data_IF_267089877140
#
_entry.id   IF_267089877140
#
_cell.length_a   1.000
_cell.length_b   1.000
_cell.length_c   1.000
_cell.angle_alpha   90.00
_cell.angle_beta   90.00
_cell.angle_gamma   90.00
#
_symmetry.space_group_name_H-M   'P 1'
#
loop_
_entity.id
_entity.type
_entity.pdbx_description
1 polymer ?
#
# COMPACT_ATOMS: atom_id res chain seq x y z
N UNK A 1 18.13 40.76 57.22
CA UNK A 1 17.05 39.65 57.46
C UNK A 1 17.13 38.48 56.93
N UNK A 2 17.37 37.32 57.10
CA UNK A 2 17.09 36.11 56.38
C UNK A 2 16.44 35.41 57.41
N UNK A 3 15.50 34.94 56.46
CA UNK A 3 14.10 34.16 57.14
C UNK A 3 14.72 32.56 56.83
N UNK A 4 15.38 31.53 57.53
CA UNK A 4 15.43 30.34 57.19
C UNK A 4 14.11 29.45 57.33
N UNK A 5 13.24 28.90 56.80
CA UNK A 5 12.44 27.97 56.94
C UNK A 5 12.68 26.75 56.56
N UNK A 6 12.33 26.13 58.06
CA UNK A 6 13.14 24.41 58.26
C UNK A 6 12.28 23.38 57.92
N UNK A 7 12.31 22.33 56.84
CA UNK A 7 11.65 21.01 56.47
C UNK A 7 11.62 19.96 57.50
N UNK A 8 10.93 19.69 58.06
CA UNK A 8 10.71 18.63 58.99
C UNK A 8 10.49 17.68 58.36
N UNK A 9 11.15 16.75 58.30
CA UNK A 9 11.06 15.08 57.42
C UNK A 9 9.75 14.61 57.77
N UNK A 10 9.67 13.85 56.33
CA UNK A 10 8.82 12.77 55.75
C UNK A 10 9.80 11.47 56.08
N UNK A 11 9.11 10.54 56.66
CA UNK A 11 9.89 9.37 56.60
C UNK A 11 8.96 8.55 55.91
N UNK A 12 9.99 8.16 54.29
CA UNK A 12 9.05 6.99 53.67
C UNK A 12 9.86 5.78 53.49
N UNK A 13 8.78 4.77 54.14
CA UNK A 13 8.96 3.75 54.43
C UNK A 13 9.60 2.85 53.18
N UNK A 14 10.27 1.77 52.78
CA UNK A 14 10.65 0.63 52.43
C UNK A 14 10.22 0.51 51.28
N UNK A 15 10.79 1.17 50.14
CA UNK A 15 9.83 1.03 48.81
C UNK A 15 11.47 0.19 47.74
N UNK A 16 10.89 -0.99 47.05
CA UNK A 16 11.57 -1.88 46.42
C UNK A 16 12.00 -0.95 44.94
N UNK A 17 13.08 -0.84 45.17
CA UNK A 17 13.72 -0.21 44.10
C UNK A 17 13.46 -0.92 42.30
N UNK A 18 12.57 -0.99 41.66
CA UNK A 18 12.44 -1.16 40.56
C UNK A 18 13.57 -1.41 39.71
N UNK A 19 13.90 -2.24 38.87
CA UNK A 19 15.06 -1.86 37.86
C UNK A 19 14.45 -1.71 37.04
N UNK A 20 14.50 -0.18 36.50
CA UNK A 20 13.78 -0.44 35.12
C UNK A 20 14.76 -0.68 34.12
N UNK A 21 14.55 -1.68 33.59
CA UNK A 21 16.01 -1.73 32.37
C UNK A 21 15.61 -0.97 30.97
N UNK A 22 17.29 -0.97 30.72
CA UNK A 22 17.69 0.24 30.00
C UNK A 22 17.34 -0.44 28.51
N UNK A 23 15.99 -1.15 28.15
CA UNK A 23 15.70 -1.14 26.74
C UNK A 23 14.29 -0.76 26.78
N UNK A 24 13.62 -0.03 27.56
CA UNK A 24 12.38 0.67 27.94
C UNK A 24 12.81 2.17 27.75
N UNK A 25 13.94 2.54 28.17
CA UNK A 25 14.81 4.00 27.92
C UNK A 25 14.99 4.26 26.89
N UNK A 26 15.18 3.06 25.88
CA UNK A 26 15.32 3.63 24.37
C UNK A 26 14.44 3.82 23.03
N UNK A 27 13.20 2.56 23.90
CA UNK A 27 12.15 2.92 23.10
C UNK A 27 11.56 4.19 22.99
N UNK A 28 11.48 5.23 24.15
CA UNK A 28 10.66 6.31 23.86
C UNK A 28 11.51 7.58 23.59
N UNK A 29 12.89 7.37 23.35
CA UNK A 29 13.75 7.97 22.42
C UNK A 29 13.74 8.77 20.84
N UNK A 30 12.93 7.39 20.95
CA UNK A 30 12.82 6.89 18.86
C UNK A 30 11.74 7.76 18.83
N UNK A 31 10.87 8.36 19.32
CA UNK A 31 9.32 8.54 18.75
C UNK A 31 9.58 10.15 18.85
N UNK A 32 10.49 10.75 18.93
CA UNK A 32 10.35 12.24 19.14
C UNK A 32 11.30 12.86 18.15
N UNK A 33 11.65 11.69 16.90
CA UNK A 33 12.34 12.83 15.70
C UNK A 33 11.39 12.73 14.23
N UNK A 34 10.23 12.05 14.61
CA UNK A 34 9.62 11.73 13.01
C UNK A 34 8.53 13.21 12.97
N UNK A 35 8.34 14.23 13.75
CA UNK A 35 7.22 15.43 13.61
C UNK A 35 7.85 16.55 12.94
N UNK A 36 9.32 16.68 12.49
CA UNK A 36 9.89 17.61 11.37
C UNK A 36 9.41 17.85 10.47
N UNK A 37 9.40 16.92 9.33
CA UNK A 37 9.62 16.57 8.10
C UNK A 37 8.27 16.87 7.63
N UNK A 38 7.12 16.58 7.95
CA UNK A 38 5.89 16.80 7.07
C UNK A 38 5.30 18.14 6.84
N UNK A 39 6.00 19.50 7.35
CA UNK A 39 5.15 20.40 6.42
C UNK A 39 6.30 21.25 5.70
N UNK A 40 5.82 21.68 4.38
CA UNK A 40 6.63 22.60 3.52
C UNK A 40 5.78 23.54 3.45
N UNK A 41 7.02 24.70 3.86
CA UNK A 41 6.02 25.89 3.91
C UNK A 41 5.68 26.94 1.84
N UNK A 42 5.24 27.22 1.55
CA UNK A 42 4.59 27.66 -0.02
C UNK A 42 5.89 28.89 0.23
N UNK A 43 6.44 28.96 -1.01
CA UNK A 43 7.54 29.94 -0.99
C UNK A 43 6.80 31.37 -1.58
N UNK A 44 5.49 31.40 -2.38
CA UNK A 44 4.68 32.32 -2.18
C UNK A 44 3.64 33.11 -1.20
N UNK A 45 3.23 31.88 -0.78
CA UNK A 45 2.38 32.62 0.47
C UNK A 45 2.54 32.53 1.79
N UNK A 46 4.07 31.92 1.90
CA UNK A 46 4.56 31.83 3.50
C UNK A 46 3.59 30.76 4.27
N UNK A 47 2.64 29.97 4.00
CA UNK A 47 1.77 29.16 4.75
C UNK A 47 2.09 28.23 5.17
N UNK A 48 2.47 27.44 6.23
CA UNK A 48 2.50 26.25 6.25
C UNK A 48 1.19 24.95 5.89
N UNK A 49 1.88 24.24 4.82
CA UNK A 49 0.25 23.20 4.79
C UNK A 49 1.29 21.79 4.49
N UNK A 50 0.47 21.17 4.93
CA UNK A 50 0.98 19.31 5.21
C UNK A 50 1.17 19.65 3.83
N UNK A 51 2.40 18.49 3.25
CA UNK A 51 2.61 18.65 1.93
C UNK A 51 1.16 17.48 1.46
N UNK A 52 0.64 16.95 -0.04
CA UNK A 52 0.01 16.34 -0.17
C UNK A 52 0.67 14.88 0.03
N UNK A 53 1.81 14.91 0.01
CA UNK A 53 2.91 13.69 -0.37
C UNK A 53 3.08 12.88 1.36
N UNK A 54 2.87 13.60 2.22
CA UNK A 54 2.30 13.25 3.34
C UNK A 54 1.52 12.98 3.80
N UNK A 55 -0.07 13.50 3.79
CA UNK A 55 -0.55 13.01 3.66
C UNK A 55 -1.22 11.25 3.11
N UNK A 56 -0.39 11.64 1.93
CA UNK A 56 -0.67 10.06 1.41
C UNK A 56 0.54 9.50 1.43
N UNK A 57 1.29 9.84 2.16
CA UNK A 57 2.26 8.67 3.19
C UNK A 57 2.02 8.37 4.06
N UNK A 58 1.47 8.70 4.87
CA UNK A 58 1.22 8.61 6.15
C UNK A 58 -0.57 7.44 5.71
N UNK A 59 -0.86 7.89 5.65
CA UNK A 59 -2.57 7.22 4.87
C UNK A 59 -2.17 5.49 4.08
N UNK A 60 -1.33 6.09 3.13
CA UNK A 60 -0.68 4.95 2.74
C UNK A 60 0.13 3.40 2.86
N UNK A 61 0.91 4.31 3.55
CA UNK A 61 1.79 3.53 4.85
C UNK A 61 1.22 2.24 6.15
N UNK A 62 0.30 3.02 6.30
CA UNK A 62 -0.63 2.44 7.44
C UNK A 62 -1.70 1.47 6.91
N UNK A 63 -2.35 1.93 5.79
CA UNK A 63 -2.76 1.14 4.69
C UNK A 63 -2.47 -0.23 4.15
N UNK A 64 -1.21 0.22 3.36
CA UNK A 64 -0.56 -0.80 2.89
C UNK A 64 0.16 -1.69 3.93
N UNK A 65 0.73 -1.56 5.35
CA UNK A 65 1.25 -2.88 6.10
C UNK A 65 0.02 -3.15 6.50
N UNK A 66 -0.97 -3.34 6.63
CA UNK A 66 -1.78 -3.58 7.05
C UNK A 66 -2.75 -4.84 6.23
N UNK A 67 -2.67 -4.09 5.01
CA UNK A 67 -3.65 -5.14 3.65
C UNK A 67 -2.39 -6.48 3.07
N UNK A 68 -1.55 -6.00 3.13
CA UNK A 68 -0.45 -7.37 2.79
C UNK A 68 -0.96 -8.34 3.35
N UNK A 69 -1.34 -8.31 4.65
CA UNK A 69 -1.46 -9.65 5.66
C UNK A 69 -3.18 -10.11 5.40
N UNK A 70 -4.12 -9.46 4.65
CA UNK A 70 -5.37 -9.92 4.56
C UNK A 70 -5.49 -10.55 4.00
N UNK A 71 -4.75 -10.49 2.49
CA UNK A 71 -5.52 -11.40 1.43
C UNK A 71 -4.36 -12.70 1.15
N UNK A 72 -5.43 -13.28 1.38
CA UNK A 72 -5.14 -14.75 1.60
C UNK A 72 -3.28 -15.41 1.93
N UNK A 73 -3.13 -15.91 2.94
CA UNK A 73 -2.24 -16.40 3.57
C UNK A 73 -1.00 -16.05 2.62
N UNK A 74 0.04 -15.37 2.43
CA UNK A 74 1.53 -15.57 1.52
C UNK A 74 2.28 -16.97 1.49
N UNK A 75 1.84 -17.49 2.61
CA UNK A 75 2.42 -18.76 2.74
C UNK A 75 1.79 -20.06 1.38
N UNK A 76 0.66 -20.38 0.95
CA UNK A 76 -0.21 -21.09 -0.14
C UNK A 76 0.39 -20.54 -1.27
N UNK A 77 0.41 -19.11 -1.34
CA UNK A 77 0.84 -18.57 -2.75
C UNK A 77 2.65 -18.70 -2.88
N UNK A 78 3.16 -18.38 -2.09
CA UNK A 78 4.95 -18.60 -1.67
C UNK A 78 4.88 -20.14 -2.54
N UNK A 79 4.41 -21.08 -1.81
CA UNK A 79 4.45 -22.58 -1.59
C UNK A 79 4.34 -23.12 -3.50
N UNK A 80 2.74 -22.31 -3.94
CA UNK A 80 2.77 -22.35 -5.39
C UNK A 80 3.74 -21.79 -6.22
N UNK A 81 4.37 -20.51 -5.76
CA UNK A 81 5.24 -19.72 -6.81
C UNK A 81 6.53 -20.91 -6.99
N UNK A 82 6.83 -21.44 -5.62
CA UNK A 82 8.43 -21.88 -5.54
C UNK A 82 8.11 -23.41 -6.24
N UNK A 83 7.20 -24.26 -6.42
CA UNK A 83 6.34 -25.38 -6.99
C UNK A 83 6.20 -25.02 -8.81
N UNK A 84 6.08 -23.76 -8.91
CA UNK A 84 6.30 -23.53 -10.22
C UNK A 84 7.21 -22.55 -10.98
N UNK A 85 8.90 -23.00 -9.82
CA UNK A 85 10.25 -22.81 -10.26
C UNK A 85 10.40 -21.56 -9.80
N UNK A 86 9.65 -20.45 -9.59
CA UNK A 86 9.87 -18.80 -9.45
C UNK A 86 10.64 -18.92 -7.73
N UNK A 87 11.74 -18.69 -7.70
CA UNK A 87 13.40 -17.87 -6.68
C UNK A 87 12.52 -16.73 -5.92
N UNK A 88 12.77 -16.57 -5.26
CA UNK A 88 12.85 -15.39 -4.38
C UNK A 88 14.48 -14.85 -4.93
N UNK A 89 14.62 -13.49 -4.49
CA UNK A 89 15.31 -12.22 -4.57
C UNK A 89 15.96 -12.53 -3.78
N UNK A 90 17.60 -12.91 -3.87
CA UNK A 90 18.55 -12.72 -2.55
C UNK A 90 18.68 -11.22 -2.03
N UNK A 91 18.15 -11.30 -0.46
CA UNK A 91 18.49 -9.87 0.10
C UNK A 91 19.00 -8.68 -0.57
N UNK A 92 20.09 -8.23 -1.14
CA UNK A 92 19.96 -6.65 -1.14
C UNK A 92 19.87 -6.63 -3.09
N UNK A 93 19.25 -7.72 -3.51
CA UNK A 93 18.95 -7.26 -5.07
C UNK A 93 17.52 -7.21 -5.14
N UNK A 94 16.60 -6.94 -4.10
CA UNK A 94 15.39 -6.57 -3.99
C UNK A 94 15.05 -5.46 -4.44
N UNK A 95 16.05 -4.30 -3.98
CA UNK A 95 15.92 -2.96 -4.13
C UNK A 95 15.59 -2.81 -5.84
N UNK A 96 17.34 -3.16 -6.03
CA UNK A 96 17.30 -2.71 -7.40
C UNK A 96 16.61 -3.61 -8.38
N UNK A 97 16.05 -5.25 -8.41
CA UNK A 97 14.77 -5.48 -9.01
C UNK A 97 13.85 -4.73 -9.31
N UNK A 98 13.10 -4.02 -7.79
CA UNK A 98 12.08 -3.41 -8.13
C UNK A 98 12.19 -1.99 -8.48
N UNK A 99 13.50 -1.12 -8.94
CA UNK A 99 13.51 -0.25 -9.23
C UNK A 99 13.82 -0.16 -10.64
N UNK A 100 14.29 -1.46 -11.27
CA UNK A 100 14.32 -1.32 -12.88
C UNK A 100 12.84 -1.75 -13.10
N UNK A 101 11.87 -2.77 -12.82
CA UNK A 101 10.40 -2.48 -12.47
C UNK A 101 9.50 -1.56 -12.40
N UNK A 102 9.84 -0.71 -11.58
CA UNK A 102 9.15 0.57 -11.64
C UNK A 102 9.56 1.70 -12.64
N UNK A 103 10.90 2.21 -13.02
CA UNK A 103 11.13 2.44 -14.55
C UNK A 103 10.62 1.83 -15.37
N UNK A 104 10.76 1.05 -15.56
CA UNK A 104 10.04 0.14 -16.73
C UNK A 104 8.37 0.04 -16.67
N UNK A 105 8.09 -0.06 -16.00
CA UNK A 105 6.50 0.59 -15.48
C UNK A 105 5.93 2.01 -16.13
N UNK A 106 6.85 2.73 -15.45
CA UNK A 106 5.84 4.11 -15.38
C UNK A 106 6.61 4.42 -17.03
N UNK A 107 7.39 4.23 -17.88
CA UNK A 107 7.99 4.20 -19.22
C UNK A 107 6.45 3.57 -19.76
N UNK A 108 5.99 2.18 -19.86
CA UNK A 108 5.20 1.87 -20.76
C UNK A 108 3.96 2.56 -20.21
N UNK A 109 3.56 2.90 -19.20
CA UNK A 109 2.34 3.15 -18.67
C UNK A 109 2.13 4.60 -19.06
N UNK A 110 3.23 5.58 -19.58
CA UNK A 110 3.68 6.63 -19.73
C UNK A 110 2.43 7.28 -20.91
N UNK A 111 1.76 8.56 -20.65
CA UNK A 111 0.64 8.74 -21.18
C UNK A 111 -0.65 7.82 -20.96
N UNK A 112 -0.88 7.40 -20.41
CA UNK A 112 -1.96 6.60 -19.63
C UNK A 112 -2.53 7.29 -18.37
N UNK A 113 -3.86 6.87 -17.86
CA UNK A 113 -4.23 7.12 -16.27
C UNK A 113 -3.75 6.58 -15.41
N UNK A 114 -2.63 5.84 -15.45
CA UNK A 114 -2.06 4.50 -14.73
C UNK A 114 -1.09 5.58 -13.65
N UNK A 115 -0.76 5.38 -12.35
CA UNK A 115 0.05 6.23 -11.38
C UNK A 115 0.33 5.42 -10.66
N UNK A 116 2.13 5.12 -11.10
CA UNK A 116 2.87 4.47 -10.44
C UNK A 116 3.74 5.01 -9.12
N UNK A 117 3.12 4.39 -7.96
CA UNK A 117 3.51 5.17 -6.67
C UNK A 117 4.63 3.98 -6.17
N UNK A 118 5.58 4.08 -5.45
CA UNK A 118 7.04 3.33 -5.26
C UNK A 118 6.37 3.52 -3.12
N UNK A 119 6.14 2.41 -2.79
CA UNK A 119 6.14 2.38 -1.56
C UNK A 119 6.81 1.41 -0.63
N UNK A 120 8.21 2.37 0.23
CA UNK A 120 8.93 1.26 0.23
C UNK A 120 9.76 0.03 -0.75
N UNK A 121 9.59 -1.33 -0.47
CA UNK A 121 9.71 -2.16 -1.91
C UNK A 121 8.91 -2.32 -2.57
N UNK A 122 7.23 -2.23 -2.03
CA UNK A 122 6.47 -2.43 -2.64
C UNK A 122 6.03 -1.21 -4.07
N UNK A 123 5.40 -1.56 -5.70
CA UNK A 123 5.02 -0.66 -6.21
C UNK A 123 3.31 -0.77 -6.15
N UNK A 124 2.98 0.67 -5.92
CA UNK A 124 1.36 0.74 -6.11
C UNK A 124 1.43 1.37 -7.49
N UNK A 125 0.09 0.78 -8.17
CA UNK A 125 -0.45 1.57 -9.40
C UNK A 125 -1.92 0.84 -9.40
N UNK A 126 -2.49 2.78 -9.04
CA UNK A 126 -3.74 3.35 -9.21
C UNK A 126 -4.31 3.25 -10.39
N UNK A 127 -5.47 2.77 -11.09
CA UNK A 127 -6.42 2.46 -11.91
C UNK A 127 -7.45 3.27 -11.81
N UNK A 128 -7.91 4.53 -12.71
CA UNK A 128 -8.81 5.20 -12.16
C UNK A 128 -10.41 4.39 -12.57
N UNK A 129 -11.16 3.72 -11.82
CA UNK A 129 -12.52 2.57 -12.55
C UNK A 129 -13.24 3.37 -13.91
N UNK A 130 -13.56 4.64 -13.72
CA UNK A 130 -13.99 5.74 -14.91
C UNK A 130 -14.07 5.28 -16.14
N UNK A 131 -12.24 4.90 -16.46
CA UNK A 131 -11.60 4.49 -17.66
C UNK A 131 -12.09 3.22 -17.62
N UNK A 132 -11.70 2.23 -16.82
CA UNK A 132 -11.73 0.88 -17.05
C UNK A 132 -13.31 0.16 -16.86
N UNK A 133 -14.09 0.46 -16.52
CA UNK A 133 -15.61 0.10 -16.47
C UNK A 133 -16.95 0.99 -16.80
N UNK A 134 -17.51 0.09 -17.73
CA UNK A 134 -18.65 1.06 -17.85
C UNK A 134 -19.88 1.30 -16.66
N UNK A 135 -20.67 2.34 -16.31
CA UNK A 135 -21.11 2.24 -14.96
C UNK A 135 -22.00 1.32 -14.99
N UNK A 136 -22.01 0.80 -13.83
CA UNK A 136 -22.56 -0.74 -13.16
C UNK A 136 -21.87 -1.96 -14.08
N UNK A 137 -20.87 -1.76 -14.08
CA UNK A 137 -20.30 -3.10 -14.68
C UNK A 137 -18.99 -3.54 -14.06
N UNK A 138 -18.71 -4.78 -14.31
CA UNK A 138 -17.22 -5.01 -13.89
C UNK A 138 -16.23 -5.59 -15.21
N UNK A 139 -17.14 -5.07 -16.50
CA UNK A 139 -16.02 -5.76 -17.90
C UNK A 139 -15.23 -4.64 -18.24
N UNK A 140 -14.40 -4.97 -18.35
CA UNK A 140 -12.78 -4.32 -18.98
C UNK A 140 -13.32 -3.70 -20.16
N UNK A 141 -13.42 -2.12 -20.31
CA UNK A 141 -13.68 -1.64 -21.41
C UNK A 141 -12.65 -1.46 -22.37
N UNK A 142 -12.71 -2.29 -23.79
CA UNK A 142 -12.24 -2.10 -24.83
C UNK A 142 -10.84 -1.04 -24.90
N UNK A 143 -11.24 0.26 -24.75
CA UNK A 143 -10.05 1.18 -24.46
C UNK A 143 -9.29 1.42 -23.70
N UNK A 144 -9.30 0.50 -22.54
CA UNK A 144 -8.15 0.17 -21.59
C UNK A 144 -7.53 -1.07 -21.43
N UNK A 145 -7.91 -1.98 -22.70
CA UNK A 145 -7.30 -3.15 -22.60
C UNK A 145 -5.92 -3.09 -22.89
N UNK A 146 -5.27 -2.03 -24.16
CA UNK A 146 -3.91 -1.84 -24.44
C UNK A 146 -2.96 -1.10 -23.16
N UNK A 147 -3.96 -0.43 -22.33
CA UNK A 147 -3.31 -0.22 -20.81
C UNK A 147 -2.67 -1.04 -20.08
N UNK A 148 -3.96 -1.98 -20.19
CA UNK A 148 -3.40 -3.57 -19.10
C UNK A 148 -2.47 -3.95 -19.74
N UNK A 149 -2.61 -3.88 -21.38
CA UNK A 149 -1.33 -5.30 -22.00
C UNK A 149 -0.14 -4.89 -21.82
N UNK A 150 -0.14 -3.33 -21.75
CA UNK A 150 1.83 -2.75 -20.94
C UNK A 150 1.81 -3.18 -19.79
N UNK A 151 0.55 -3.19 -18.49
CA UNK A 151 0.86 -3.31 -17.48
C UNK A 151 1.15 -4.80 -17.20
N UNK A 152 0.42 -6.02 -18.05
CA UNK A 152 0.96 -7.10 -18.03
C UNK A 152 2.13 -7.44 -18.07
N UNK A 153 2.29 -7.00 -19.63
CA UNK A 153 3.76 -7.12 -20.03
C UNK A 153 4.80 -6.73 -18.91
N UNK A 154 4.90 -5.85 -18.19
CA UNK A 154 5.80 -5.78 -17.50
C UNK A 154 5.55 -6.66 -16.24
N UNK A 155 4.31 -7.14 -15.59
CA UNK A 155 4.23 -7.87 -14.60
C UNK A 155 4.69 -9.22 -14.51
N UNK A 156 4.75 -9.50 -16.03
CA UNK A 156 5.51 -10.79 -16.70
C UNK A 156 6.74 -10.92 -16.85
N UNK A 157 7.64 -9.79 -17.25
CA UNK A 157 8.94 -9.54 -17.42
C UNK A 157 9.50 -9.32 -15.90
N UNK A 158 8.76 -9.34 -14.77
CA UNK A 158 9.38 -9.66 -13.85
C UNK A 158 8.95 -10.29 -12.91
N UNK A 159 9.14 -11.79 -12.89
CA UNK A 159 8.06 -12.54 -12.27
C UNK A 159 7.92 -12.69 -10.41
N UNK A 160 9.71 -12.77 -10.35
CA UNK A 160 9.21 -12.46 -8.84
C UNK A 160 8.85 -11.83 -7.63
N UNK A 161 8.01 -11.46 -8.29
CA UNK A 161 6.60 -10.48 -7.11
C UNK A 161 5.48 -10.89 -6.94
N UNK A 162 4.84 -11.03 -6.13
CA UNK A 162 3.41 -11.10 -5.57
C UNK A 162 2.65 -9.80 -6.12
N UNK A 163 1.37 -10.43 -6.62
CA UNK A 163 0.20 -9.13 -7.39
C UNK A 163 -0.72 -9.03 -6.47
N UNK A 164 -1.17 -8.63 -5.80
CA UNK A 164 -2.54 -8.32 -4.98
C UNK A 164 -3.64 -6.89 -5.50
N UNK A 165 -5.02 -7.07 -6.92
CA UNK A 165 -5.38 -6.75 -7.25
C UNK A 165 -7.12 -6.34 -6.18
N UNK A 166 -7.02 -5.04 -5.81
CA UNK A 166 -7.86 -3.91 -4.76
C UNK A 166 -8.85 -3.68 -5.88
N UNK A 167 -10.25 -3.48 -5.73
CA UNK A 167 -11.32 -3.31 -6.09
C UNK A 167 -11.79 -2.19 -4.92
N UNK A 168 -11.77 -0.69 -5.60
CA UNK A 168 -12.99 0.15 -4.59
C UNK A 168 -14.14 0.56 -5.46
N UNK A 169 -14.89 1.19 -4.64
CA UNK A 169 -16.15 1.86 -4.74
C UNK A 169 -16.30 3.26 -4.53
N UNK A 170 -17.20 4.24 -5.00
CA UNK A 170 -17.31 5.22 -3.97
C UNK A 170 -18.75 4.87 -3.09
N UNK A 171 -19.18 6.37 -2.33
CA UNK A 171 -19.92 5.73 -1.10
C UNK A 171 -21.55 5.80 -1.93
N UNK A 172 -21.82 5.76 -2.81
CA UNK A 172 -22.75 5.20 -3.85
C UNK A 172 -23.29 3.73 -3.62
N UNK A 173 -24.47 3.86 -3.40
CA UNK A 173 -25.13 2.24 -3.09
C UNK A 173 -25.35 1.51 -1.50
N UNK A 174 -25.33 0.24 -1.75
CA UNK A 174 -25.56 0.00 -0.59
C UNK A 174 -24.23 -1.03 -0.24
N UNK A 175 -23.80 -1.00 0.88
CA UNK A 175 -22.90 -1.46 1.55
C UNK A 175 -22.05 -2.82 0.90
N UNK A 176 -22.94 -3.88 0.73
CA UNK A 176 -23.09 -5.15 -0.18
C UNK A 176 -22.97 -5.07 -1.31
N UNK A 177 -23.41 -4.08 -2.23
CA UNK A 177 -23.69 -4.03 -3.71
C UNK A 177 -21.92 -3.45 -3.65
N UNK A 178 -21.61 -2.59 -3.06
CA UNK A 178 -20.54 -1.86 -3.43
C UNK A 178 -19.28 -3.01 -2.97
N UNK A 179 -19.03 -3.96 -1.85
CA UNK A 179 -18.42 -5.26 -1.59
C UNK A 179 -18.37 -6.06 -3.03
N UNK A 180 -19.64 -6.58 -3.57
CA UNK A 180 -19.76 -7.10 -4.60
C UNK A 180 -19.11 -6.60 -6.20
N UNK A 181 -19.46 -5.30 -6.12
CA UNK A 181 -18.72 -4.73 -7.42
C UNK A 181 -17.63 -4.49 -7.20
N UNK A 182 -16.54 -4.28 -6.32
CA UNK A 182 -15.14 -3.62 -6.19
C UNK A 182 -14.89 -5.15 -6.12
N UNK A 183 -15.20 -6.47 -5.79
CA UNK A 183 -14.28 -7.58 -5.67
C UNK A 183 -14.53 -8.38 -7.35
N UNK A 184 -15.80 -8.21 -8.09
CA UNK A 184 -16.26 -8.51 -9.34
C UNK A 184 -15.08 -7.73 -10.00
N UNK A 185 -14.49 -6.50 -9.83
CA UNK A 185 -14.14 -5.31 -11.00
C UNK A 185 -12.57 -6.05 -10.41
N UNK A 186 -12.15 -6.04 -9.30
CA UNK A 186 -10.89 -6.23 -8.93
C UNK A 186 -10.63 -8.06 -10.06
N UNK A 187 -11.47 -9.02 -9.92
CA UNK A 187 -11.36 -10.33 -10.38
C UNK A 187 -11.51 -10.00 -11.75
N UNK A 188 -11.92 -9.05 -12.48
CA UNK A 188 -11.67 -9.05 -13.94
C UNK A 188 -10.72 -8.24 -14.48
N UNK A 189 -9.51 -7.37 -13.84
CA UNK A 189 -8.69 -7.27 -13.95
C UNK A 189 -7.54 -8.38 -13.75
N UNK A 190 -7.60 -9.19 -12.96
CA UNK A 190 -6.71 -10.46 -12.43
C UNK A 190 -6.88 -11.10 -13.38
N UNK A 191 -8.08 -11.83 -13.85
CA UNK A 191 -8.20 -12.78 -14.80
C UNK A 191 -7.71 -12.19 -16.33
N UNK A 192 -7.98 -10.86 -16.74
CA UNK A 192 -7.21 -9.91 -17.90
C UNK A 192 -5.43 -9.93 -17.85
N UNK A 193 -5.02 -9.97 -16.73
CA UNK A 193 -3.57 -9.98 -16.41
C UNK A 193 -2.98 -11.36 -16.52
N UNK A 194 -4.13 -12.42 -15.77
CA UNK A 194 -3.71 -13.76 -16.25
C UNK A 194 -3.73 -14.52 -17.79
N UNK A 195 -4.57 -13.78 -18.51
CA UNK A 195 -4.62 -14.29 -19.85
C UNK A 195 -3.41 -13.95 -20.63
N UNK A 196 -2.80 -12.53 -19.64
CA UNK A 196 -2.47 -11.90 -21.03
C UNK A 196 -0.52 -12.22 -20.82
N UNK A 197 -0.48 -13.47 -19.63
CA UNK A 197 1.17 -14.22 -19.21
C UNK A 197 1.40 -14.23 -17.49
N UNK A 198 0.55 -13.14 -17.12
CA UNK A 198 0.87 -12.87 -15.83
C UNK A 198 0.48 -14.41 -14.92
N UNK A 199 1.37 -15.11 -14.36
CA UNK A 199 1.42 -16.91 -13.53
C UNK A 199 -0.02 -16.28 -12.30
N UNK A 200 -1.05 -17.08 -12.76
CA UNK A 200 -2.19 -16.46 -11.70
C UNK A 200 -1.90 -17.17 -10.04
N UNK A 201 -0.93 -17.82 -10.23
CA UNK A 201 -0.47 -18.35 -8.81
C UNK A 201 0.30 -16.72 -7.77
N UNK A 202 0.67 -16.00 -8.76
CA UNK A 202 1.11 -14.60 -7.90
C UNK A 202 0.10 -13.81 -7.94
N UNK A 203 -1.28 -13.92 -8.12
CA UNK A 203 -2.50 -13.30 -8.37
C UNK A 203 -3.38 -13.05 -7.00
N UNK A 204 -3.53 -12.07 -5.87
CA UNK A 204 -4.68 -12.64 -5.29
C UNK A 204 -5.90 -11.21 -5.25
N UNK A 205 -6.47 -11.27 -5.06
CA UNK A 205 -8.18 -9.94 -5.33
C UNK A 205 -8.77 -9.80 -4.39
N UNK A 206 -9.17 -9.13 -4.17
CA UNK A 206 -10.41 -7.94 -3.09
C UNK A 206 -11.08 -7.24 -3.30
N UNK A 207 -12.52 -7.33 -3.30
CA UNK A 207 -12.89 -5.95 -2.95
C UNK A 207 -12.59 -5.33 -1.36
N UNK A 208 -13.41 -3.67 -1.82
CA UNK A 208 -12.98 -3.21 -0.34
C UNK A 208 -14.34 -2.63 -0.40
N UNK A 209 -15.19 -2.66 -1.17
CA UNK A 209 -16.04 -1.67 -1.46
C UNK A 209 -15.79 -0.15 -1.17
N UNK A 210 -16.75 0.56 -0.48
CA UNK A 210 -16.26 2.14 -0.11
C UNK A 210 -15.68 2.02 1.22
N UNK A 211 -15.23 1.43 2.06
CA UNK A 211 -14.77 1.32 3.06
C UNK A 211 -13.11 1.63 3.00
N UNK A 212 -12.25 2.07 2.15
CA UNK A 212 -11.23 2.65 1.92
C UNK A 212 -11.09 4.20 0.73
N UNK A 213 -11.66 5.19 1.31
CA UNK A 213 -11.50 6.31 0.25
C UNK A 213 -10.70 6.76 0.68
N UNK A 214 -10.08 7.23 -0.66
CA UNK A 214 -8.38 8.12 -0.78
C UNK A 214 -9.28 9.60 -1.03
N UNK A 215 -10.53 9.67 -1.41
CA UNK A 215 -10.75 11.85 -1.15
C UNK A 215 -11.98 11.71 -0.80
N UNK A 216 -12.41 12.28 -0.86
CA UNK A 216 -14.30 12.50 0.19
C UNK A 216 -15.31 12.06 -0.99
N UNK A 217 -16.13 11.63 -0.60
CA UNK A 217 -17.15 11.11 -0.96
C UNK A 217 -18.43 12.36 -1.79
N UNK A 218 -18.82 13.55 -0.78
CA UNK A 218 -19.19 14.74 -0.87
C UNK A 218 -19.08 15.23 -2.20
N UNK A 219 -17.66 15.35 -3.14
CA UNK A 219 -18.05 15.71 -4.33
C UNK A 219 -18.18 14.58 -5.10
N UNK A 220 -18.44 15.13 -6.62
CA UNK A 220 -18.42 13.93 -7.85
C UNK A 220 -16.30 13.92 -8.51
N UNK A 221 -15.76 14.58 -7.98
CA UNK A 221 -14.63 14.76 -7.96
C UNK A 221 -14.14 13.46 -7.40
N UNK A 222 -14.47 13.74 -6.18
CA UNK A 222 -13.94 12.90 -4.62
C UNK A 222 -14.41 11.38 -5.11
N UNK A 223 -15.62 11.38 -5.77
CA UNK A 223 -16.36 9.84 -5.98
C UNK A 223 -15.31 9.29 -6.98
N UNK A 224 -15.36 9.89 -7.91
CA UNK A 224 -14.10 9.77 -8.89
C UNK A 224 -12.87 9.08 -8.88
N UNK A 225 -12.42 9.52 -7.86
CA UNK A 225 -11.04 8.94 -7.47
C UNK A 225 -10.92 8.06 -7.08
N UNK A 226 -12.28 7.97 -5.87
CA UNK A 226 -12.47 6.41 -4.75
C UNK A 226 -12.69 5.63 -5.53
N UNK A 227 -13.74 5.33 -6.85
CA UNK A 227 -13.69 4.80 -7.92
C UNK A 227 -12.40 4.10 -8.36
N UNK A 228 -11.94 2.82 -8.23
CA UNK A 228 -10.54 3.27 -8.33
C UNK A 228 -10.21 0.91 -8.52
N UNK A 229 -9.05 0.58 -8.94
CA UNK A 229 -8.60 -0.48 -9.04
C UNK A 229 -7.04 -0.43 -9.04
N UNK A 230 -6.76 -0.54 -7.81
CA UNK A 230 -5.14 -0.51 -7.33
C UNK A 230 -4.65 -1.87 -7.65
N UNK A 231 -3.84 -2.49 -8.33
CA UNK A 231 -2.42 -3.57 -8.23
C UNK A 231 -1.08 -2.63 -7.46
N UNK A 232 -1.37 -3.79 -6.12
CA UNK A 232 -0.08 -3.92 -5.53
C UNK A 232 0.97 -5.24 -5.95
N UNK A 233 2.25 -4.19 -6.05
CA UNK A 233 3.34 -5.16 -6.60
C UNK A 233 4.47 -5.34 -5.26
N UNK A 234 4.53 -6.72 -5.40
CA UNK A 234 5.39 -7.18 -3.95
C UNK A 234 6.53 -7.58 -4.13
N UNK A 235 7.43 -7.74 -3.78
CA UNK A 235 8.55 -8.48 -4.00
C UNK A 235 8.55 -9.83 -3.30
N UNK A 236 9.54 -10.80 -3.99
CA UNK A 236 9.60 -12.07 -3.14
C UNK A 236 10.55 -12.59 -3.21
N UNK A 237 10.62 -11.90 -1.59
CA UNK A 237 12.23 -12.25 -0.90
C UNK A 237 12.81 -13.91 -0.60
N UNK A 238 13.91 -13.62 -0.44
CA UNK A 238 14.29 -15.09 -0.14
C UNK A 238 13.91 -15.69 1.28
N UNK A 239 13.66 -14.76 1.87
CA UNK A 239 12.87 -15.15 3.19
C UNK A 239 11.39 -15.42 3.45
N UNK A 240 10.80 -15.02 2.65
CA UNK A 240 9.45 -15.81 2.31
C UNK A 240 9.59 -17.12 1.59
N UNK A 241 10.70 -17.19 1.16
CA UNK A 241 10.80 -18.93 0.78
C UNK A 241 10.76 -20.11 1.84
N UNK A 242 10.10 -21.09 2.35
CA UNK A 242 10.23 -21.84 3.38
C UNK A 242 12.16 -22.71 2.83
N UNK A 243 12.87 -22.67 3.96
CA UNK A 243 13.80 -23.88 3.49
C UNK A 243 13.57 -24.83 2.94
N UNK A 244 14.44 -25.74 2.32
CA UNK A 244 13.81 -27.13 2.03
C UNK A 244 14.47 -27.77 2.48
#
# INVERSE_FOLDING_TARGET
>A
MVARVGLSGIDLGKGKRMKLSSKLVAAVSALSLVSVAACTTDPETGERRMSKTAIGGLGGALGGYLLGDLVGGRRDRTEKIIGAGLGGIAGAGVGAYMDKQEREMRERTRGTDVQVTRQGDDLLLNIPSGINFAYNSANVQPQFRGTLDKVASVLADYPQTYIDVYGHTDSTGSDSYNQDLSERRATSVADYLSSHGVQAARIATRGFGETQPIETNDTEQGRAANRRVEIKVVPISQNDVPPR
#
